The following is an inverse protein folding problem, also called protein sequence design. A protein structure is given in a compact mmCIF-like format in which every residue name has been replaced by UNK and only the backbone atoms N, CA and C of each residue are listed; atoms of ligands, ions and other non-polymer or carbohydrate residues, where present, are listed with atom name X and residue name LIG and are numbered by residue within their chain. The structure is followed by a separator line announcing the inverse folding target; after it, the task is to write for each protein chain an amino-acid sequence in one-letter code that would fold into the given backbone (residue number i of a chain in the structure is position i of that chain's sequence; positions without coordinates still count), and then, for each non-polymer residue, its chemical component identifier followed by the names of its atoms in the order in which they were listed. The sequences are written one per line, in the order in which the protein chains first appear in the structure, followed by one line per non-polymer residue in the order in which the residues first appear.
data_IF_007031988418
#
_entry.id   IF_007031988418
#
_cell.length_a   1.000
_cell.length_b   1.000
_cell.length_c   1.000
_cell.angle_alpha   90.00
_cell.angle_beta   90.00
_cell.angle_gamma   90.00
#
_symmetry.space_group_name_H-M   'P 1'
#
loop_
_entity.id
_entity.type
_entity.pdbx_description
1 polymer ?
#
# COMPACT_ATOMS: atom_id res chain seq x y z
N UNK A 1 -19.11 -37.13 -15.52
CA UNK A 1 -17.60 -37.28 -14.83
C UNK A 1 -17.70 -36.24 -13.63
N UNK A 2 -17.58 -36.46 -12.71
CA UNK A 2 -16.71 -35.69 -11.33
C UNK A 2 -16.15 -34.47 -11.83
N UNK A 3 -17.19 -33.39 -11.43
CA UNK A 3 -16.56 -32.22 -11.22
C UNK A 3 -15.17 -31.49 -11.16
N UNK A 4 -14.24 -31.29 -12.17
CA UNK A 4 -12.93 -31.17 -11.53
C UNK A 4 -12.94 -29.94 -9.97
N UNK A 5 -12.10 -29.89 -9.60
CA UNK A 5 -11.49 -29.06 -8.30
C UNK A 5 -10.61 -28.61 -8.16
N UNK A 6 -10.98 -26.80 -7.65
CA UNK A 6 -9.72 -26.02 -7.90
C UNK A 6 -9.51 -25.05 -6.32
N UNK A 7 -8.43 -24.58 -5.90
CA UNK A 7 -8.43 -24.13 -4.54
C UNK A 7 -9.61 -22.41 -4.30
N UNK A 8 -10.13 -22.71 -3.34
CA UNK A 8 -10.83 -21.52 -2.67
C UNK A 8 -10.34 -20.70 -1.98
N UNK A 9 -10.60 -19.27 -1.42
CA UNK A 9 -10.45 -18.72 -0.45
C UNK A 9 -12.05 -18.61 -0.21
N UNK A 10 -12.54 -18.66 1.13
CA UNK A 10 -13.99 -18.31 1.72
C UNK A 10 -13.29 -17.19 2.69
N UNK A 11 -14.10 -16.48 2.78
CA UNK A 11 -13.88 -15.44 3.88
C UNK A 11 -15.51 -14.97 4.88
N UNK A 12 -15.36 -15.30 6.06
CA UNK A 12 -16.71 -15.11 6.62
C UNK A 12 -16.78 -13.74 7.02
N UNK A 13 -18.42 -13.63 6.92
CA UNK A 13 -18.59 -11.86 7.65
C UNK A 13 -18.12 -11.40 8.63
N UNK A 14 -18.19 -10.71 9.12
CA UNK A 14 -17.33 -9.67 10.33
C UNK A 14 -18.45 -10.32 11.33
N UNK A 15 -17.78 -10.49 12.59
CA UNK A 15 -18.17 -11.46 14.09
C UNK A 15 -18.96 -12.80 13.67
N UNK A 16 -18.57 -13.09 12.48
CA UNK A 16 -19.30 -14.75 12.83
C UNK A 16 -18.09 -15.39 13.33
N UNK A 17 -19.18 -16.02 14.55
CA UNK A 17 -18.49 -17.02 15.30
C UNK A 17 -18.19 -18.02 15.22
N UNK A 18 -16.76 -18.34 16.39
CA UNK A 18 -16.19 -19.03 15.50
C UNK A 18 -16.56 -20.88 15.98
N UNK A 19 -17.74 -21.07 16.32
CA UNK A 19 -18.13 -22.05 16.34
C UNK A 19 -18.63 -22.47 15.29
N UNK A 20 -19.62 -21.25 14.54
CA UNK A 20 -20.27 -21.09 13.26
C UNK A 20 -19.13 -21.83 12.26
N UNK A 21 -18.33 -21.07 12.30
CA UNK A 21 -16.92 -21.17 11.45
C UNK A 21 -16.39 -22.62 11.52
N UNK A 22 -16.30 -22.81 12.77
CA UNK A 22 -15.52 -24.57 12.66
C UNK A 22 -16.87 -25.53 12.14
N UNK A 23 -18.33 -25.57 12.68
CA UNK A 23 -19.22 -26.73 12.11
C UNK A 23 -19.51 -26.73 10.50
N UNK A 24 -19.39 -24.72 10.02
CA UNK A 24 -19.20 -24.87 8.29
C UNK A 24 -18.01 -25.50 7.84
N UNK A 25 -16.95 -25.66 8.47
CA UNK A 25 -15.69 -26.00 7.93
C UNK A 25 -15.55 -27.57 7.93
N UNK A 26 -15.97 -28.32 9.19
CA UNK A 26 -15.91 -30.02 9.49
C UNK A 26 -17.21 -30.17 8.51
N UNK A 27 -18.41 -29.45 8.62
CA UNK A 27 -19.26 -29.89 7.52
C UNK A 27 -19.20 -29.94 5.84
N UNK A 28 -18.21 -28.92 5.37
CA UNK A 28 -17.86 -28.69 3.78
C UNK A 28 -17.63 -29.82 3.20
N UNK A 29 -15.81 -30.36 4.05
CA UNK A 29 -14.77 -30.86 3.71
C UNK A 29 -14.39 -31.84 4.73
N UNK A 30 -14.58 -31.64 6.26
CA UNK A 30 -13.80 -32.32 7.36
C UNK A 30 -12.87 -31.86 7.66
N UNK A 31 -12.91 -30.65 7.01
CA UNK A 31 -11.52 -29.35 7.73
C UNK A 31 -10.73 -29.69 6.77
N UNK A 32 -10.21 -30.35 5.55
CA UNK A 32 -9.51 -30.65 4.82
C UNK A 32 -8.32 -29.29 4.63
N UNK A 33 -9.16 -28.24 4.10
CA UNK A 33 -8.07 -26.88 4.17
C UNK A 33 -7.14 -26.54 4.53
N UNK A 34 -7.01 -25.39 4.92
CA UNK A 34 -6.33 -24.66 5.33
C UNK A 34 -7.45 -22.90 6.39
N UNK A 35 -7.36 -23.32 7.96
CA UNK A 35 -7.77 -22.15 8.40
C UNK A 35 -7.24 -21.30 8.50
N UNK A 36 -7.83 -19.93 8.67
CA UNK A 36 -6.65 -19.02 9.36
C UNK A 36 -8.06 -18.16 10.25
N UNK A 37 -7.68 -18.09 11.52
CA UNK A 37 -8.52 -17.56 12.31
C UNK A 37 -7.78 -16.47 13.54
N UNK A 38 -7.16 -15.95 12.86
CA UNK A 38 -6.61 -14.23 13.53
C UNK A 38 -7.06 -13.89 14.67
N UNK A 39 -6.48 -13.66 15.82
CA UNK A 39 -6.93 -12.82 17.38
C UNK A 39 -7.05 -11.65 16.30
N UNK A 40 -8.03 -10.70 17.40
CA UNK A 40 -8.10 -9.27 16.84
C UNK A 40 -8.96 -9.26 15.41
N UNK A 41 -8.75 -10.09 14.75
CA UNK A 41 -9.72 -9.76 13.47
C UNK A 41 -10.81 -10.27 13.68
N UNK A 42 -12.06 -9.79 12.49
CA UNK A 42 -13.59 -10.08 13.07
C UNK A 42 -13.62 -11.29 11.95
N UNK A 43 -13.57 -11.56 11.17
CA UNK A 43 -13.69 -12.59 10.51
C UNK A 43 -12.79 -13.56 10.46
N UNK A 44 -13.03 -14.87 9.90
CA UNK A 44 -12.06 -16.32 9.77
C UNK A 44 -12.14 -16.16 7.82
N UNK A 45 -10.94 -16.76 7.37
CA UNK A 45 -10.29 -17.88 6.14
C UNK A 45 -10.19 -18.96 5.97
N UNK A 46 -10.77 -19.93 5.37
CA UNK A 46 -10.96 -20.73 5.10
C UNK A 46 -10.30 -21.23 3.06
N UNK A 47 -9.20 -21.89 3.58
CA UNK A 47 -8.63 -22.22 1.80
C UNK A 47 -8.97 -23.81 1.88
N UNK A 48 -9.88 -23.89 0.59
CA UNK A 48 -9.98 -25.35 0.26
C UNK A 48 -10.56 -25.56 -1.08
N UNK A 49 -10.33 -27.00 -1.55
CA UNK A 49 -10.53 -27.46 -3.04
C UNK A 49 -11.67 -27.57 -2.91
N UNK A 50 -12.46 -27.14 -3.93
CA UNK A 50 -13.92 -27.07 -4.11
C UNK A 50 -14.33 -27.47 -5.48
N UNK A 51 -15.33 -28.10 -6.44
CA UNK A 51 -15.71 -27.76 -7.53
C UNK A 51 -16.52 -26.02 -7.32
N UNK A 52 -16.82 -25.80 -8.68
CA UNK A 52 -17.25 -24.61 -8.80
C UNK A 52 -18.85 -24.68 -8.22
N UNK A 53 -19.75 -25.77 -8.38
CA UNK A 53 -20.92 -26.13 -7.84
C UNK A 53 -21.17 -26.11 -6.38
N UNK A 54 -19.75 -26.46 -5.61
CA UNK A 54 -19.82 -26.23 -4.14
C UNK A 54 -19.31 -24.78 -3.85
N UNK A 55 -18.47 -24.47 -4.29
CA UNK A 55 -18.56 -22.66 -4.08
C UNK A 55 -19.55 -21.93 -4.49
N UNK A 56 -20.61 -22.04 -5.60
CA UNK A 56 -21.92 -21.48 -5.65
C UNK A 56 -22.39 -21.99 -4.09
N UNK A 57 -22.92 -23.61 -3.88
CA UNK A 57 -23.64 -23.56 -2.51
C UNK A 57 -22.91 -22.91 -1.17
N UNK A 58 -21.71 -22.38 -1.48
CA UNK A 58 -21.25 -22.38 -0.04
C UNK A 58 -21.08 -20.45 -0.05
N UNK A 59 -20.98 -19.62 -1.21
CA UNK A 59 -21.90 -18.28 -1.59
C UNK A 59 -23.10 -17.71 -1.18
N UNK A 60 -24.01 -18.96 -1.23
CA UNK A 60 -25.31 -18.63 -0.74
C UNK A 60 -25.64 -18.82 1.06
N UNK A 61 -24.11 -18.85 1.65
CA UNK A 61 -24.79 -18.80 3.47
C UNK A 61 -23.93 -17.48 3.69
N UNK A 62 -25.56 -17.04 4.61
CA UNK A 62 -25.32 -15.96 4.52
C UNK A 62 -25.03 -15.06 5.89
N UNK A 63 -23.37 -16.40 6.48
CA UNK A 63 -22.29 -15.73 7.06
C UNK A 63 -21.22 -16.04 6.33
N UNK A 64 -20.75 -16.04 5.25
CA UNK A 64 -20.27 -16.24 4.27
C UNK A 64 -20.45 -14.88 3.54
N UNK A 65 -18.77 -13.83 3.57
CA UNK A 65 -18.58 -12.64 2.61
C UNK A 65 -18.61 -12.69 1.64
N UNK A 66 -17.34 -13.68 0.69
CA UNK A 66 -17.08 -13.81 -0.43
C UNK A 66 -16.58 -15.69 -0.60
N UNK A 67 -16.30 -16.07 -1.54
CA UNK A 67 -15.56 -17.44 -2.12
C UNK A 67 -15.14 -17.27 -3.50
N UNK A 68 -14.13 -16.77 -2.98
CA UNK A 68 -12.72 -16.66 -4.37
C UNK A 68 -12.26 -17.94 -4.90
N UNK A 69 -11.83 -18.26 -6.70
CA UNK A 69 -10.79 -18.80 -6.60
C UNK A 69 -9.05 -18.57 -6.55
N UNK A 70 -8.69 -19.47 -5.89
CA UNK A 70 -7.23 -18.81 -5.86
C UNK A 70 -6.57 -18.71 -7.15
N UNK A 71 -6.62 -19.73 -8.53
CA UNK A 71 -6.51 -19.20 -9.77
C UNK A 71 -6.72 -18.50 -10.50
N UNK A 72 -7.39 -16.97 -10.34
CA UNK A 72 -7.46 -15.97 -10.55
C UNK A 72 -6.48 -15.12 -9.98
N UNK A 73 -5.32 -15.06 -11.23
CA UNK A 73 -4.22 -14.23 -11.01
C UNK A 73 -5.09 -12.85 -11.35
N UNK A 74 -5.20 -12.06 -10.42
CA UNK A 74 -5.13 -10.69 -11.12
C UNK A 74 -3.60 -10.45 -11.05
N UNK A 75 -3.28 -10.70 -12.52
CA UNK A 75 -1.82 -9.51 -12.26
C UNK A 75 -1.79 -8.40 -11.63
N UNK A 76 -1.14 -7.81 -10.42
CA UNK A 76 -1.25 -6.41 -10.19
C UNK A 76 -0.82 -5.66 -11.00
N UNK A 77 -1.74 -5.11 -11.85
CA UNK A 77 -1.10 -4.52 -13.00
C UNK A 77 -1.58 -2.61 -11.75
N UNK A 78 -0.40 -2.66 -10.73
CA UNK A 78 -0.03 -1.71 -10.93
C UNK A 78 0.53 -0.79 -11.77
N UNK A 79 -0.15 0.27 -12.11
CA UNK A 79 0.21 1.62 -12.45
C UNK A 79 1.30 1.53 -11.48
N UNK A 80 2.91 1.46 -12.14
CA UNK A 80 4.27 1.45 -11.78
C UNK A 80 4.55 3.14 -11.19
N UNK A 81 4.22 3.47 -9.85
CA UNK A 81 4.26 4.00 -8.87
C UNK A 81 5.74 4.28 -8.86
N UNK A 82 6.96 3.46 -9.23
CA UNK A 82 8.05 3.56 -8.74
C UNK A 82 8.97 4.76 -9.66
N UNK A 83 9.89 5.30 -9.59
CA UNK A 83 10.89 6.09 -10.43
C UNK A 83 10.51 5.29 -12.12
N UNK A 84 9.83 6.29 -12.51
CA UNK A 84 10.64 5.69 -14.21
C UNK A 84 11.90 6.08 -14.07
N UNK A 85 12.73 5.19 -14.05
CA UNK A 85 14.08 5.49 -14.49
C UNK A 85 14.10 6.06 -15.84
N UNK A 86 14.92 7.35 -15.50
CA UNK A 86 15.08 8.18 -17.13
C UNK A 86 15.09 7.22 -18.30
N UNK A 87 14.08 6.46 -18.88
CA UNK A 87 14.13 6.36 -20.36
C UNK A 87 13.41 7.41 -20.79
N UNK A 88 14.49 8.12 -22.06
CA UNK A 88 13.83 9.27 -22.57
C UNK A 88 12.60 8.83 -23.39
N UNK A 89 11.20 8.92 -22.64
CA UNK A 89 9.89 9.62 -23.10
C UNK A 89 10.36 10.77 -23.94
N UNK A 90 9.96 10.90 -25.39
CA UNK A 90 10.21 11.98 -26.22
C UNK A 90 8.84 13.42 -25.52
N UNK A 91 9.04 14.01 -24.31
CA UNK A 91 8.26 15.00 -23.89
C UNK A 91 6.92 15.13 -24.62
N UNK A 92 5.73 14.97 -24.41
CA UNK A 92 4.89 15.30 -24.55
C UNK A 92 4.40 16.42 -25.25
N UNK A 93 4.20 16.96 -26.29
CA UNK A 93 4.12 18.43 -26.51
C UNK A 93 2.43 18.76 -25.84
N UNK A 94 2.56 18.79 -24.93
CA UNK A 94 1.62 19.20 -24.14
C UNK A 94 1.58 20.96 -23.96
N UNK A 95 0.59 21.51 -24.73
CA UNK A 95 1.08 23.06 -24.35
C UNK A 95 -0.17 23.41 -23.05
N UNK A 96 0.88 23.44 -21.89
CA UNK A 96 0.91 24.32 -20.94
C UNK A 96 0.93 25.84 -21.15
N UNK A 97 -0.51 26.39 -20.51
CA UNK A 97 -0.70 27.54 -20.34
C UNK A 97 0.43 28.29 -20.01
N UNK A 98 1.75 29.38 -20.50
CA UNK A 98 2.43 29.87 -19.82
C UNK A 98 1.58 31.10 -18.42
N UNK A 99 2.01 30.62 -17.60
CA UNK A 99 1.77 31.29 -16.14
C UNK A 99 3.10 32.01 -16.29
N UNK A 100 2.68 33.71 -15.73
CA UNK A 100 3.52 34.62 -16.03
C UNK A 100 4.07 35.04 -14.64
N UNK A 101 5.61 34.78 -13.90
CA UNK A 101 6.36 34.41 -12.51
C UNK A 101 6.61 35.58 -12.19
N UNK A 102 6.07 36.51 -11.49
CA UNK A 102 6.68 37.47 -10.18
C UNK A 102 7.05 36.53 -8.95
N UNK A 103 8.54 36.29 -9.00
CA UNK A 103 8.92 35.11 -8.01
C UNK A 103 8.94 35.93 -6.88
N UNK A 104 8.64 35.77 -5.42
CA UNK A 104 9.26 36.51 -4.14
C UNK A 104 10.44 35.69 -3.62
N UNK A 105 11.53 36.39 -3.54
CA UNK A 105 12.58 35.98 -2.15
C UNK A 105 13.17 34.89 -2.35
N UNK A 106 14.31 33.95 -2.66
CA UNK A 106 14.96 33.37 -2.24
C UNK A 106 15.73 33.56 -1.09
N UNK A 107 15.22 32.38 0.28
CA UNK A 107 15.50 32.51 0.92
C UNK A 107 16.65 31.51 1.03
N UNK A 108 17.96 31.61 1.77
CA UNK A 108 18.78 30.32 1.76
C UNK A 108 18.39 29.28 2.57
N UNK A 109 18.24 28.31 1.55
CA UNK A 109 17.94 26.61 1.75
C UNK A 109 18.99 26.25 2.79
N UNK A 110 18.84 25.22 3.59
CA UNK A 110 19.70 24.61 4.67
C UNK A 110 20.76 23.40 3.09
N UNK A 111 21.41 23.74 2.73
CA UNK A 111 21.42 22.41 1.49
C UNK A 111 22.48 21.45 2.50
N UNK A 112 21.93 20.81 3.72
CA UNK A 112 22.97 20.02 4.45
C UNK A 112 21.49 18.56 4.67
N UNK A 113 20.24 18.96 4.38
CA UNK A 113 19.20 18.10 4.49
C UNK A 113 19.30 17.55 2.70
N UNK A 114 18.47 16.21 3.03
CA UNK A 114 18.03 15.64 1.29
C UNK A 114 16.97 16.57 1.26
N UNK A 115 16.99 16.19 -0.28
CA UNK A 115 15.69 17.27 -1.50
C UNK A 115 14.62 16.76 -0.95
N UNK A 116 14.60 15.58 -0.94
CA UNK A 116 13.30 14.72 -0.55
C UNK A 116 12.56 16.07 1.40
N UNK A 117 13.45 16.24 1.66
CA UNK A 117 12.73 17.10 3.12
C UNK A 117 12.49 18.71 2.96
N UNK A 118 12.40 19.23 1.74
CA UNK A 118 12.17 20.53 1.81
C UNK A 118 11.10 20.44 1.59
N UNK A 119 10.16 20.05 1.07
CA UNK A 119 8.93 20.23 1.23
C UNK A 119 7.86 19.26 1.07
N UNK A 120 7.18 19.46 2.43
CA UNK A 120 6.56 18.41 3.35
C UNK A 120 5.40 17.72 3.20
N UNK A 121 4.33 18.87 3.12
CA UNK A 121 3.37 18.19 2.10
C UNK A 121 2.22 19.70 2.25
N UNK A 122 1.53 19.77 1.46
CA UNK A 122 0.39 21.13 1.10
C UNK A 122 -1.07 20.36 1.34
N UNK A 123 -2.10 21.10 1.93
CA UNK A 123 -3.19 20.65 1.74
C UNK A 123 -4.56 21.55 0.42
N UNK A 124 -3.26 22.14 -0.28
CA UNK A 124 -4.17 23.09 -1.49
C UNK A 124 -3.47 22.68 -2.76
N UNK A 125 -4.03 23.47 -3.95
CA UNK A 125 -3.35 23.19 -4.84
C UNK A 125 -2.76 24.74 -5.64
N UNK A 126 -1.88 24.85 -5.46
CA UNK A 126 -1.64 26.05 -6.62
C UNK A 126 -0.37 27.00 -6.05
N UNK A 127 0.27 26.82 -5.10
CA UNK A 127 1.53 27.89 -4.55
C UNK A 127 1.63 27.14 -3.30
N UNK A 128 3.26 26.29 -2.76
CA UNK A 128 3.85 25.79 -1.51
C UNK A 128 3.78 27.31 -0.88
N UNK A 129 3.52 27.06 0.70
CA UNK A 129 3.78 28.55 1.35
C UNK A 129 5.49 29.03 1.28
N UNK A 130 5.56 30.18 1.08
CA UNK A 130 6.43 30.88 1.28
C UNK A 130 7.20 31.02 2.53
N UNK A 131 6.74 30.16 3.56
CA UNK A 131 7.39 30.11 4.86
C UNK A 131 7.25 28.80 5.58
N UNK A 132 7.19 27.66 4.57
CA UNK A 132 7.05 26.35 5.42
C UNK A 132 8.47 25.58 5.41
N UNK A 133 9.58 25.68 5.74
CA UNK A 133 10.63 25.26 5.88
C UNK A 133 10.35 24.21 7.03
N UNK A 134 10.18 23.07 6.52
CA UNK A 134 10.28 21.55 6.96
C UNK A 134 11.16 22.31 8.44
N UNK A 135 10.70 21.48 9.74
CA UNK A 135 11.30 21.24 10.86
C UNK A 135 11.30 19.50 11.52
N UNK A 136 12.49 19.05 10.66
CA UNK A 136 12.60 18.28 11.48
C UNK A 136 12.37 17.18 12.85
N UNK A 137 11.23 16.57 13.15
CA UNK A 137 11.25 16.70 14.64
C UNK A 137 12.47 15.70 14.68
N UNK A 138 13.04 16.08 16.25
CA UNK A 138 14.13 15.68 16.98
C UNK A 138 14.14 13.92 17.65
N UNK A 139 12.92 13.82 18.06
CA UNK A 139 12.80 12.33 17.49
C UNK A 139 12.74 11.11 16.59
N UNK A 140 13.05 12.16 15.46
CA UNK A 140 13.00 11.34 14.22
C UNK A 140 12.03 9.88 14.02
N UNK A 141 10.76 10.23 14.61
CA UNK A 141 9.86 9.10 14.30
C UNK A 141 10.41 7.92 15.66
N UNK A 142 11.29 8.15 16.53
CA UNK A 142 11.09 7.33 17.66
C UNK A 142 10.05 7.26 18.61
N UNK A 143 9.58 5.49 18.49
CA UNK A 143 8.35 5.00 19.53
C UNK A 143 7.33 4.62 18.37
N UNK A 144 7.38 5.44 17.34
CA UNK A 144 6.38 5.20 16.31
C UNK A 144 6.57 3.82 15.25
N UNK A 145 5.61 3.16 15.14
CA UNK A 145 5.51 2.03 14.04
C UNK A 145 5.38 2.58 12.59
N UNK A 146 6.03 2.37 11.77
CA UNK A 146 5.22 2.31 10.35
C UNK A 146 4.98 0.90 9.44
N UNK A 147 4.39 0.48 9.42
CA UNK A 147 3.80 -0.42 8.51
C UNK A 147 3.89 0.07 6.83
N UNK A 148 4.59 -0.67 6.28
CA UNK A 148 4.80 -0.31 5.33
C UNK A 148 4.61 -1.40 4.35
N UNK A 149 3.58 -1.56 3.14
CA UNK A 149 2.54 -2.49 2.88
C UNK A 149 3.14 -2.50 0.77
N UNK A 150 4.28 -3.15 0.34
CA UNK A 150 4.49 -3.16 -0.76
C UNK A 150 5.22 -4.64 -1.55
N UNK A 151 5.71 -4.37 -2.67
CA UNK A 151 6.06 -5.48 -3.66
C UNK A 151 7.26 -6.30 -3.13
N UNK A 152 7.88 -5.99 -2.50
CA UNK A 152 8.82 -6.55 -1.61
C UNK A 152 10.18 -5.60 -1.17
N UNK A 153 11.19 -5.66 -0.29
CA UNK A 153 12.58 -5.24 0.48
C UNK A 153 13.88 -5.94 0.32
N UNK A 154 14.61 -5.25 0.15
CA UNK A 154 16.26 -5.83 -0.04
C UNK A 154 16.59 -5.27 1.78
N UNK A 155 16.25 -6.33 2.82
CA UNK A 155 16.69 -6.17 3.93
C UNK A 155 18.28 -6.27 4.19
N UNK A 156 18.99 -6.21 3.08
CA UNK A 156 20.59 -6.41 3.66
C UNK A 156 21.22 -4.92 2.86
N UNK A 157 20.05 -4.09 2.90
CA UNK A 157 20.61 -2.74 2.99
C UNK A 157 20.90 -1.80 3.79
N UNK A 158 21.97 -1.39 4.31
CA UNK A 158 22.41 -0.98 5.14
C UNK A 158 21.47 0.51 5.96
N UNK A 159 20.82 1.15 5.03
CA UNK A 159 19.65 2.07 5.28
C UNK A 159 18.71 1.25 6.34
N UNK A 160 18.19 0.60 6.17
CA UNK A 160 17.63 -0.50 6.56
C UNK A 160 18.11 -1.55 7.64
N UNK A 161 19.03 -1.34 8.46
CA UNK A 161 19.42 -2.03 9.85
C UNK A 161 19.19 -1.72 10.82
N UNK A 162 18.91 -2.66 11.92
CA UNK A 162 17.64 -2.10 13.42
C UNK A 162 19.09 -1.56 14.22
N UNK A 163 19.19 -0.70 14.15
CA UNK A 163 20.25 0.35 15.34
C UNK A 163 19.51 -0.05 16.45
N UNK A 164 19.16 1.99 16.62
CA UNK A 164 18.60 2.15 18.05
C UNK A 164 16.89 1.57 17.42
N UNK A 165 16.36 0.81 16.45
CA UNK A 165 14.79 0.58 16.35
C UNK A 165 14.40 -0.84 15.98
N UNK A 166 13.40 -1.41 15.97
CA UNK A 166 13.00 -2.38 15.53
C UNK A 166 12.96 -2.39 14.33
N UNK A 167 13.29 -3.30 13.27
CA UNK A 167 12.60 -3.61 11.96
C UNK A 167 12.38 -5.01 11.28
N UNK A 168 10.86 -5.46 11.26
CA UNK A 168 10.00 -6.44 11.59
C UNK A 168 9.84 -6.15 9.55
N UNK A 169 9.52 -8.03 9.08
CA UNK A 169 8.73 -8.28 8.03
C UNK A 169 7.93 -8.86 8.30
N UNK A 170 6.70 -9.27 7.21
CA UNK A 170 6.02 -10.20 6.89
C UNK A 170 6.03 -10.38 5.66
N UNK A 171 6.01 -11.87 4.98
CA UNK A 171 5.33 -12.11 3.55
C UNK A 171 4.24 -13.35 4.05
N UNK A 172 2.79 -13.29 2.83
CA UNK A 172 2.03 -14.21 3.08
C UNK A 172 2.46 -15.32 2.86
N UNK A 173 1.32 -16.47 3.33
CA UNK A 173 1.44 -17.74 2.83
C UNK A 173 1.36 -18.47 1.71
N UNK A 174 2.33 -19.17 0.99
CA UNK A 174 2.39 -19.69 -0.09
C UNK A 174 1.20 -19.86 -0.96
N UNK A 175 0.08 -20.78 0.38
CA UNK A 175 -0.90 -21.14 -0.55
C UNK A 175 -2.32 -20.15 -0.63
N UNK A 176 -1.88 -19.24 -0.45
CA UNK A 176 -2.76 -17.44 -0.74
C UNK A 176 -2.58 -17.29 -2.15
N UNK A 177 -1.57 -17.71 -2.47
CA UNK A 177 -1.27 -17.60 -4.34
C UNK A 177 -1.16 -18.25 -5.27
N UNK A 178 -1.41 -18.03 -5.75
CA UNK A 178 -2.20 -19.26 -7.31
C UNK A 178 -0.49 -19.93 -7.14
N UNK A 179 -0.74 -21.08 -7.69
CA UNK A 179 0.81 -22.14 -7.75
C UNK A 179 0.77 -22.92 -9.22
N UNK A 180 -0.58 -22.67 -9.79
CA UNK A 180 -1.33 -23.53 -11.20
C UNK A 180 -1.64 -22.45 -12.07
N UNK A 181 -1.50 -22.56 -13.62
CA UNK A 181 -2.27 -22.25 -14.28
C UNK A 181 -1.95 -21.53 -15.56
N UNK A 182 -1.02 -20.85 -15.41
CA UNK A 182 -0.15 -20.06 -16.37
C UNK A 182 1.34 -20.29 -17.09
N UNK A 183 1.67 -21.46 -16.80
CA UNK A 183 3.32 -21.86 -17.37
C UNK A 183 4.03 -21.03 -16.67
N UNK A 184 3.89 -19.70 -15.32
CA UNK A 184 4.44 -19.34 -14.42
C UNK A 184 5.42 -20.03 -14.04
N UNK A 185 6.62 -19.68 -13.45
CA UNK A 185 7.60 -20.04 -12.96
C UNK A 185 7.68 -20.21 -11.21
N UNK A 186 6.66 -20.48 -10.75
CA UNK A 186 6.90 -19.70 -9.05
C UNK A 186 9.18 -20.13 -8.97
N UNK A 187 8.63 -18.64 -7.90
CA UNK A 187 10.52 -18.46 -7.56
C UNK A 187 10.31 -18.69 -6.17
N UNK A 188 11.31 -18.85 -5.48
CA UNK A 188 11.59 -19.44 -4.38
C UNK A 188 11.10 -18.32 -3.07
N UNK A 189 9.80 -18.40 -2.38
CA UNK A 189 9.14 -17.31 -1.26
C UNK A 189 9.99 -16.48 -0.92
N UNK A 190 10.43 -15.03 -1.05
CA UNK A 190 11.33 -14.24 -0.13
C UNK A 190 10.88 -12.86 -0.01
N UNK A 191 11.35 -12.30 0.79
CA UNK A 191 10.99 -10.95 0.92
C UNK A 191 11.79 -9.53 0.04
N UNK A 192 12.45 -10.33 -0.93
CA UNK A 192 13.56 -9.64 -2.04
C UNK A 192 13.06 -8.78 -2.74
N UNK A 193 13.24 -7.64 -3.14
CA UNK A 193 12.40 -6.27 -3.86
C UNK A 193 13.36 -6.81 -5.18
N UNK A 194 12.47 -6.56 -6.18
CA UNK A 194 12.58 -6.73 -7.49
C UNK A 194 12.76 -5.63 -8.50
N UNK A 195 11.80 -4.81 -8.26
CA UNK A 195 11.47 -3.61 -9.04
C UNK A 195 12.38 -2.21 -8.27
N UNK A 196 12.61 -2.51 -7.16
CA UNK A 196 13.52 -1.35 -5.90
C UNK A 196 12.39 -0.48 -5.43
N UNK A 197 10.89 -1.09 -5.68
CA UNK A 197 9.49 -0.07 -5.01
C UNK A 197 9.71 0.09 -3.92
N UNK A 198 9.43 -1.31 -3.17
CA UNK A 198 9.60 -1.14 -1.78
C UNK A 198 10.86 -0.61 -0.90
N UNK A 199 11.53 -1.07 -0.91
CA UNK A 199 13.14 -0.74 -0.46
C UNK A 199 13.62 1.10 -0.42
N UNK A 200 13.20 1.19 -1.70
CA UNK A 200 13.40 3.08 -2.28
C UNK A 200 12.12 3.61 -1.08
N UNK A 201 11.00 2.60 -1.10
CA UNK A 201 9.93 3.22 0.26
C UNK A 201 10.59 3.07 1.53
N UNK A 202 10.93 2.20 1.71
CA UNK A 202 11.30 1.87 3.27
C UNK A 202 12.63 3.02 3.52
N UNK A 203 14.00 2.98 2.58
CA UNK A 203 14.78 3.97 2.44
C UNK A 203 13.95 5.73 2.79
N UNK A 204 13.52 5.78 1.86
CA UNK A 204 12.94 7.00 2.64
C UNK A 204 12.55 7.45 3.48
N UNK A 205 11.36 6.13 3.96
CA UNK A 205 10.49 6.78 5.21
C UNK A 205 11.06 6.58 6.28
N UNK A 206 12.04 5.04 6.60
CA UNK A 206 12.95 5.17 7.46
C UNK A 206 14.31 4.89 7.76
N UNK A 207 14.90 5.24 6.38
CA UNK A 207 16.49 4.52 5.89
C UNK A 207 17.58 5.48 7.22
N UNK A 208 18.12 4.82 7.47
CA UNK A 208 19.25 5.23 8.45
C UNK A 208 19.83 6.85 8.69
N UNK A 209 20.17 6.87 7.30
CA UNK A 209 20.68 8.30 6.77
C UNK A 209 20.17 9.21 5.95
N UNK A 210 18.91 8.45 4.92
CA UNK A 210 18.07 8.93 4.32
C UNK A 210 16.82 9.33 4.19
N UNK A 211 16.80 8.60 5.52
CA UNK A 211 14.67 8.10 6.12
C UNK A 211 14.77 9.24 6.93
N UNK A 212 13.43 10.11 6.90
CA UNK A 212 13.00 11.12 7.14
C UNK A 212 12.28 10.46 8.72
N UNK A 213 12.08 9.86 8.98
CA UNK A 213 12.01 9.09 10.61
C UNK A 213 13.03 8.11 10.46
N UNK A 214 14.54 8.27 10.66
CA UNK A 214 15.44 7.08 10.71
C UNK A 214 15.22 6.55 11.58
N UNK A 215 14.72 6.85 13.01
CA UNK A 215 14.46 6.30 14.40
C UNK A 215 13.06 5.53 14.91
N UNK A 216 12.07 5.40 13.45
CA UNK A 216 10.80 4.84 13.39
C UNK A 216 10.97 3.21 13.34
N UNK A 217 10.24 2.46 14.16
CA UNK A 217 10.56 0.85 14.21
C UNK A 217 9.67 0.70 12.51
N UNK A 218 10.19 0.21 11.71
CA UNK A 218 9.74 -0.78 10.40
C UNK A 218 9.03 -1.73 10.93
N UNK A 219 7.74 -1.66 9.70
CA UNK A 219 6.86 -3.19 9.73
C UNK A 219 7.13 -3.11 8.21
N UNK A 220 8.26 -4.21 7.41
CA UNK A 220 8.03 -4.22 5.70
C UNK A 220 7.34 -5.57 5.47
N UNK A 221 5.94 -5.30 5.00
CA UNK A 221 4.88 -6.41 4.61
C UNK A 221 5.04 -6.74 3.18
N UNK A 222 5.37 -7.70 2.72
CA UNK A 222 5.10 -7.99 0.90
C UNK A 222 3.84 -8.32 1.03
N UNK A 223 3.38 -7.35 -0.35
CA UNK A 223 1.86 -7.70 -0.65
C UNK A 223 1.67 -8.74 -1.87
N UNK A 224 2.57 -9.50 -2.20
CA UNK A 224 2.62 -10.51 -3.65
C UNK A 224 3.38 -11.36 -3.36
N UNK A 225 3.59 -11.86 -4.10
CA UNK A 225 4.73 -13.24 -4.56
C UNK A 225 5.06 -13.04 -6.04
N UNK A 226 6.71 -13.08 -5.95
CA UNK A 226 7.32 -12.85 -7.58
C UNK A 226 7.36 -14.49 -8.65
N UNK A 227 6.77 -13.99 -9.69
CA UNK A 227 6.95 -15.49 -10.70
C UNK A 227 7.42 -14.85 -11.65
N UNK A 228 7.70 -15.90 -12.38
CA UNK A 228 8.74 -15.52 -13.69
C UNK A 228 7.79 -16.20 -14.75
N UNK A 229 7.03 -15.05 -15.65
CA UNK A 229 6.42 -15.34 -16.93
C UNK A 229 6.59 -16.48 -17.86
N UNK A 230 6.65 -17.01 -18.93
CA UNK A 230 7.22 -18.15 -19.98
C UNK A 230 8.29 -17.50 -20.70
N UNK A 231 8.80 -16.04 -20.80
CA UNK A 231 9.89 -15.03 -21.36
C UNK A 231 10.55 -14.73 -20.38
N UNK A 232 10.56 -15.30 -19.00
CA UNK A 232 11.20 -15.35 -17.99
C UNK A 232 11.60 -13.82 -17.53
N UNK A 233 10.27 -12.50 -17.67
CA UNK A 233 9.62 -11.50 -17.17
C UNK A 233 9.40 -11.58 -15.55
N UNK A 234 9.92 -10.36 -14.65
CA UNK A 234 9.26 -10.83 -13.36
C UNK A 234 7.86 -9.81 -13.09
N UNK A 235 7.18 -10.90 -12.46
CA UNK A 235 5.48 -10.10 -12.19
C UNK A 235 5.52 -11.04 -11.01
N UNK A 236 4.89 -9.74 -10.17
CA UNK A 236 4.35 -9.40 -9.10
C UNK A 236 2.79 -9.70 -9.06
N UNK A 237 2.66 -11.06 -8.01
CA UNK A 237 1.38 -11.33 -8.09
C UNK A 237 0.50 -11.60 -6.98
N UNK A 238 -0.78 -11.39 -6.83
CA UNK A 238 -1.30 -11.01 -5.51
C UNK A 238 -3.13 -11.59 -5.83
N UNK A 239 -3.39 -12.09 -4.63
CA UNK A 239 -5.20 -12.47 -4.82
C UNK A 239 -6.14 -11.92 -3.96
N UNK A 240 -7.43 -11.59 -3.77
CA UNK A 240 -7.78 -11.50 -2.78
C UNK A 240 -7.18 -12.28 -1.17
N UNK A 241 -7.34 -13.34 -1.26
CA UNK A 241 -6.64 -14.10 -0.16
C UNK A 241 -5.56 -13.49 0.03
N UNK A 242 -4.63 -13.20 -0.24
CA UNK A 242 -3.31 -12.40 -0.10
C UNK A 242 -2.99 -10.70 0.54
N UNK A 243 -4.22 -10.41 -0.41
CA UNK A 243 -4.30 -9.14 0.25
C UNK A 243 -5.14 -8.96 1.91
N UNK A 244 -6.11 -9.85 1.90
CA UNK A 244 -6.86 -10.15 3.39
C UNK A 244 -6.31 -10.41 4.33
N UNK A 245 -5.21 -11.50 3.51
CA UNK A 245 -4.13 -11.90 5.38
C UNK A 245 -2.92 -10.81 5.15
N UNK A 246 -3.11 -10.23 4.75
CA UNK A 246 -1.89 -8.87 4.51
C UNK A 246 -2.47 -7.73 5.58
N UNK A 247 -3.46 -7.47 5.33
CA UNK A 247 -4.31 -6.07 6.37
C UNK A 247 -5.02 -6.68 7.77
N UNK A 248 -5.27 -7.99 7.58
CA UNK A 248 -5.62 -8.91 8.75
C UNK A 248 -4.17 -9.08 9.32
N UNK A 249 -2.90 -9.00 9.10
CA UNK A 249 -1.77 -9.59 9.74
C UNK A 249 -1.11 -8.05 10.83
N UNK A 250 -1.76 -6.90 9.89
CA UNK A 250 -1.48 -5.37 10.39
C UNK A 250 -1.97 -5.37 11.49
N UNK A 251 -3.54 -6.02 11.64
CA UNK A 251 -4.82 -5.46 12.65
C UNK A 251 -4.22 -6.55 13.74
N UNK A 252 -3.86 -7.85 13.80
CA UNK A 252 -3.62 -8.91 14.40
C UNK A 252 -1.99 -8.17 15.18
N UNK A 253 -0.91 -8.07 14.31
CA UNK A 253 -0.29 -7.01 15.44
C UNK A 253 -0.14 -5.67 16.24
N UNK A 254 -0.97 -5.39 15.54
CA UNK A 254 -1.83 -3.73 16.59
C UNK A 254 -2.43 -4.01 17.63
N UNK A 255 -3.37 -5.17 17.53
CA UNK A 255 -3.88 -6.10 18.45
C UNK A 255 -3.27 -6.42 19.64
N UNK A 256 -1.91 -7.21 18.83
CA UNK A 256 -1.00 -7.79 19.98
C UNK A 256 -0.30 -7.02 20.75
N UNK A 257 0.33 -6.05 20.14
CA UNK A 257 1.01 -4.48 21.13
C UNK A 257 0.28 -4.04 21.61
N UNK A 258 -1.12 -3.97 21.36
CA UNK A 258 -2.41 -2.83 22.53
C UNK A 258 -2.44 -3.60 23.55
N UNK A 259 -2.48 -5.19 23.61
CA UNK A 259 -2.63 -6.17 24.56
C UNK A 259 -0.94 -5.92 25.97
N UNK A 260 -0.26 -6.45 24.47
CA UNK A 260 1.21 -6.98 25.34
C UNK A 260 2.36 -5.87 24.58
N UNK A 261 2.85 -4.47 24.94
CA UNK A 261 3.51 -3.42 24.53
C UNK A 261 5.27 -4.07 25.30
N UNK A 262 5.68 -4.15 24.34
CA UNK A 262 7.14 -4.30 24.19
C UNK A 262 7.77 -2.92 24.85
N UNK A 263 8.42 -2.92 26.25
CA UNK A 263 9.38 -1.57 26.28
C UNK A 263 9.66 -0.75 25.08
N UNK A 264 9.31 0.51 25.26
CA UNK A 264 9.73 1.79 24.28
C UNK A 264 8.51 1.09 23.16
N UNK A 265 7.70 0.55 22.52
CA UNK A 265 6.64 0.76 22.06
C UNK A 265 5.99 1.95 22.70
N UNK A 266 5.22 2.71 22.02
CA UNK A 266 4.85 3.95 21.83
C UNK A 266 3.20 3.33 21.26
N UNK A 267 2.73 2.38 20.92
CA UNK A 267 1.39 2.31 20.38
C UNK A 267 1.36 2.76 18.95
N UNK A 268 1.97 3.66 18.79
CA UNK A 268 1.41 5.22 17.93
C UNK A 268 1.81 4.18 16.64
N UNK A 269 1.44 4.46 15.44
CA UNK A 269 1.32 3.48 14.19
C UNK A 269 0.62 4.63 12.93
N UNK A 270 1.36 3.67 11.77
CA UNK A 270 1.32 4.65 10.93
C UNK A 270 1.07 3.35 9.46
N UNK A 271 -0.19 2.86 8.92
CA UNK A 271 0.00 2.26 7.40
C UNK A 271 -0.01 3.35 6.65
N UNK A 272 1.00 2.70 5.59
CA UNK A 272 1.56 3.41 4.59
C UNK A 272 1.11 2.07 3.13
N UNK A 273 0.55 2.44 2.17
CA UNK A 273 0.32 1.65 0.62
C UNK A 273 1.13 2.64 0.13
N UNK A 274 2.39 2.45 -0.45
CA UNK A 274 3.27 3.27 -1.56
C UNK A 274 2.77 3.20 -3.32
N UNK A 275 1.43 2.36 -3.21
CA UNK A 275 0.92 2.27 -4.64
C UNK A 275 -0.64 2.50 -4.57
N UNK A 276 -0.90 2.82 -5.52
CA UNK A 276 -2.12 2.58 -6.11
C UNK A 276 -3.01 1.25 -6.98
N UNK A 277 -3.53 0.55 -6.18
CA UNK A 277 -4.08 -0.53 -7.25
C UNK A 277 -5.62 0.50 -7.86
N UNK A 278 -5.59 0.24 -9.14
CA UNK A 278 -6.34 0.55 -10.05
C UNK A 278 -7.62 -0.15 -9.97
N UNK A 279 -8.96 0.37 -9.75
CA UNK A 279 -10.28 -0.31 -9.86
C UNK A 279 -10.81 -0.75 -11.01
N UNK A 280 -9.50 -0.04 -12.01
CA UNK A 280 -10.77 -0.32 -14.16
C UNK A 280 -9.48 -1.14 -14.73
N UNK A 281 -8.87 -1.81 -13.98
CA UNK A 281 -7.86 -2.68 -14.86
C UNK A 281 -8.49 -3.58 -14.76
N UNK A 282 -9.44 -4.34 -15.60
CA UNK A 282 -9.53 -5.62 -15.56
C UNK A 282 -7.69 -6.33 -16.22
N UNK A 283 -7.57 -8.28 -15.88
CA UNK A 283 -6.07 -8.03 -16.27
C UNK A 283 -6.24 -7.79 -18.20
N UNK A 284 -4.79 -6.90 -18.34
CA UNK A 284 -5.03 -6.25 -19.61
C UNK A 284 -5.03 -7.61 -20.86
N UNK A 285 -5.25 -8.77 -20.62
CA UNK A 285 -5.32 -10.01 -22.01
C UNK A 285 -6.18 -10.78 -21.54
N UNK A 286 -7.11 -10.71 -20.40
CA UNK A 286 -8.26 -11.61 -20.14
C UNK A 286 -9.22 -10.88 -20.77
N UNK A 287 -10.31 -11.34 -22.57
CA UNK A 287 -10.88 -11.29 -22.78
C UNK A 287 -12.48 -11.05 -21.85
N UNK A 288 -13.29 -10.34 -21.31
CA UNK A 288 -14.22 -9.80 -21.41
C UNK A 288 -15.38 -11.51 -20.65
N UNK A 289 -14.58 -11.81 -19.68
CA UNK A 289 -15.84 -12.43 -18.38
C UNK A 289 -16.22 -11.61 -18.18
N UNK A 290 -17.78 -11.71 -18.08
CA UNK A 290 -18.81 -10.54 -17.59
C UNK A 290 -18.01 -9.89 -16.32
N UNK A 291 -17.89 -8.14 -15.94
CA UNK A 291 -18.20 -7.93 -15.06
C UNK A 291 -18.89 -8.54 -13.74
N UNK A 292 -18.97 -8.86 -13.53
CA UNK A 292 -19.83 -9.20 -12.45
C UNK A 292 -19.18 -8.45 -11.19
N UNK A 293 -20.25 -7.43 -11.22
CA UNK A 293 -20.02 -6.21 -10.16
C UNK A 293 -19.38 -6.57 -8.66
N UNK A 294 -19.41 -8.06 -8.74
CA UNK A 294 -19.24 -8.61 -6.85
C UNK A 294 -17.55 -8.42 -7.41
N UNK A 295 -16.77 -8.30 -7.68
CA UNK A 295 -15.45 -8.64 -7.79
C UNK A 295 -14.76 -6.83 -7.07
N UNK A 296 -15.32 -5.84 -7.50
CA UNK A 296 -15.15 -5.00 -6.88
C UNK A 296 -15.65 -4.40 -6.09
N UNK A 297 -16.75 -4.98 -5.53
CA UNK A 297 -17.41 -4.97 -3.90
C UNK A 297 -16.46 -5.91 -2.78
N UNK A 298 -15.69 -6.81 -3.12
CA UNK A 298 -14.95 -7.33 -2.24
C UNK A 298 -13.87 -6.94 -1.95
N UNK A 299 -12.80 -6.35 -2.97
CA UNK A 299 -11.91 -5.63 -2.93
C UNK A 299 -12.41 -3.71 -1.36
N UNK A 300 -13.47 -3.57 -2.26
CA UNK A 300 -13.87 -1.90 -1.24
C UNK A 300 -14.88 -2.51 -0.38
N UNK A 301 -15.02 -3.58 0.38
CA UNK A 301 -15.47 -3.96 1.63
C UNK A 301 -14.52 -4.23 2.09
N UNK A 302 -12.90 -5.45 1.90
CA UNK A 302 -11.90 -5.49 2.27
C UNK A 302 -11.49 -4.42 3.18
N UNK A 303 -10.91 -3.28 2.37
CA UNK A 303 -10.38 -2.25 2.73
C UNK A 303 -10.95 -0.92 3.35
N UNK A 304 -12.78 -0.60 3.57
CA UNK A 304 -13.31 -0.33 4.35
C UNK A 304 -13.49 -1.03 5.52
N UNK A 305 -13.44 -2.37 5.78
CA UNK A 305 -13.33 -3.16 7.10
C UNK A 305 -11.98 -2.49 7.77
N UNK A 306 -10.86 -2.64 7.27
CA UNK A 306 -9.38 -2.63 7.54
C UNK A 306 -9.36 -1.13 7.85
N UNK A 307 -10.17 -0.03 7.17
CA UNK A 307 -10.51 1.43 7.74
C UNK A 307 -10.83 1.53 9.01
N UNK A 308 -11.90 0.52 9.42
CA UNK A 308 -12.78 0.37 10.37
C UNK A 308 -12.06 0.33 11.53
N UNK A 309 -11.39 -1.37 11.29
CA UNK A 309 -10.17 -1.62 12.27
C UNK A 309 -9.13 -0.70 12.61
N UNK A 310 -8.63 0.07 12.20
CA UNK A 310 -7.41 0.90 12.41
C UNK A 310 -7.96 2.19 12.76
N UNK A 311 -9.32 2.38 12.67
CA UNK A 311 -9.47 3.50 13.58
C UNK A 311 -10.04 2.98 15.16
N UNK A 312 -10.30 2.33 15.01
CA UNK A 312 -10.03 1.61 16.79
C UNK A 312 -8.77 1.42 17.24
N UNK A 313 -7.50 1.56 16.30
CA UNK A 313 -6.03 1.59 17.00
C UNK A 313 -5.76 3.60 16.84
N UNK A 314 -6.37 3.94 16.64
CA UNK A 314 -6.30 5.33 16.19
C UNK A 314 -5.03 5.32 15.14
N UNK A 315 -5.17 4.36 13.99
CA UNK A 315 -3.63 4.18 13.06
C UNK A 315 -4.18 4.86 12.14
N UNK A 316 -3.25 6.18 11.20
CA UNK A 316 -3.87 6.64 10.05
C UNK A 316 -3.06 5.55 8.62
N UNK A 317 -4.24 5.60 7.68
CA UNK A 317 -3.50 4.55 6.72
C UNK A 317 -3.15 6.00 5.25
N UNK A 318 -2.39 5.92 5.09
CA UNK A 318 -1.79 6.99 4.21
C UNK A 318 -1.32 6.34 2.92
N UNK A 319 -2.28 6.58 1.57
CA UNK A 319 -2.00 6.10 0.62
C UNK A 319 -1.65 6.96 -0.45
N UNK A 320 -0.90 6.50 -1.83
CA UNK A 320 -0.86 6.94 -2.77
C UNK A 320 -1.90 7.35 -4.13
N UNK A 321 -2.09 7.99 -3.99
CA UNK A 321 -2.99 8.80 -5.38
C UNK A 321 -3.33 8.22 -6.72
N UNK A 322 -1.45 7.65 -6.87
CA UNK A 322 -1.93 6.96 -8.36
C UNK A 322 -1.00 7.87 -9.28
N UNK A 323 -0.52 7.50 -10.31
CA UNK A 323 0.11 7.96 -11.21
C UNK A 323 -0.06 8.01 -12.77
N UNK A 324 -1.62 8.46 -13.24
CA UNK A 324 -1.98 7.74 -14.62
C UNK A 324 -2.99 8.76 -14.55
N UNK A 325 -2.91 10.40 -14.28
CA UNK A 325 -3.39 11.54 -14.93
C UNK A 325 -3.35 11.69 -16.04
N UNK A 326 -2.21 11.07 -17.12
CA UNK A 326 -2.03 11.26 -18.44
C UNK A 326 -3.34 10.02 -19.26
N UNK A 327 -3.50 9.47 -18.31
CA UNK A 327 -4.18 8.59 -18.87
C UNK A 327 -5.91 8.65 -18.75
N UNK A 328 -6.38 9.81 -18.02
CA UNK A 328 -7.59 10.19 -17.56
C UNK A 328 -7.89 10.31 -16.55
N UNK A 329 -7.32 8.97 -15.63
CA UNK A 329 -7.29 8.65 -14.33
C UNK A 329 -7.31 9.40 -13.58
N UNK A 330 -8.54 8.95 -12.08
CA UNK A 330 -9.27 10.13 -11.03
C UNK A 330 -8.65 9.67 -9.99
N UNK A 331 -8.66 9.97 -8.73
CA UNK A 331 -8.23 9.33 -7.30
C UNK A 331 -9.02 8.42 -7.00
N UNK A 332 -10.29 8.82 -7.46
CA UNK A 332 -11.90 7.60 -7.55
C UNK A 332 -11.36 6.43 -8.33
N UNK A 333 -10.64 6.22 -9.37
CA UNK A 333 -9.74 5.32 -9.59
C UNK A 333 -9.17 4.16 -8.84
N UNK A 334 -8.86 4.13 -7.82
CA UNK A 334 -7.75 3.61 -6.79
C UNK A 334 -8.18 3.12 -5.69
N UNK A 335 -8.61 1.66 -4.94
CA UNK A 335 -9.52 1.32 -4.16
C UNK A 335 -9.14 2.59 -2.52
N UNK A 336 -7.94 2.27 -2.36
CA UNK A 336 -7.39 3.15 -1.09
C UNK A 336 -7.89 4.49 -1.29
N UNK A 337 -7.54 4.88 -1.82
CA UNK A 337 -7.92 6.49 -2.52
C UNK A 337 -9.32 7.01 -2.20
N UNK A 338 -10.11 6.11 -3.41
CA UNK A 338 -11.31 6.62 -3.53
C UNK A 338 -12.76 6.26 -2.40
N UNK A 339 -11.39 5.12 -1.53
CA UNK A 339 -12.64 5.49 -0.16
C UNK A 339 -12.25 6.29 0.83
N UNK A 340 -11.45 7.05 0.86
CA UNK A 340 -11.29 8.29 1.63
C UNK A 340 -12.30 9.09 1.73
N UNK A 341 -12.60 9.31 3.14
CA UNK A 341 -13.25 10.04 3.42
C UNK A 341 -13.14 11.53 4.62
N UNK A 342 -14.01 12.15 4.83
CA UNK A 342 -13.53 13.18 6.13
C UNK A 342 -13.98 12.45 7.16
N UNK A 343 -14.50 11.35 7.35
CA UNK A 343 -14.30 10.37 8.66
C UNK A 343 -13.58 9.66 8.75
N UNK A 344 -12.85 8.79 7.92
CA UNK A 344 -12.32 7.87 8.05
C UNK A 344 -10.88 8.30 7.92
N UNK A 345 -10.00 6.67 8.54
CA UNK A 345 -8.60 6.93 8.36
C UNK A 345 -7.51 7.64 7.33
N UNK A 346 -8.40 7.13 6.30
CA UNK A 346 -7.83 7.43 4.92
C UNK A 346 -6.64 8.63 4.77
N UNK A 347 -5.74 8.40 4.24
CA UNK A 347 -5.02 9.99 3.96
C UNK A 347 -4.40 9.40 2.57
N UNK A 348 -5.39 10.02 1.04
CA UNK A 348 -4.61 10.17 -0.25
C UNK A 348 -3.39 11.05 -0.19
N UNK A 349 -2.45 10.94 -1.00
CA UNK A 349 -1.03 11.60 -0.90
C UNK A 349 -0.97 11.96 -2.51
N UNK A 350 -0.89 13.29 -3.57
CA UNK A 350 -1.20 13.39 -4.58
C UNK A 350 0.46 13.68 -4.53
N UNK A 351 1.13 14.35 -6.05
CA UNK A 351 2.83 14.47 -6.12
C UNK A 351 2.90 15.81 -6.34
N UNK A 352 3.61 16.72 -6.29
CA UNK A 352 3.93 17.89 -6.30
C UNK A 352 5.37 18.50 -6.98
N UNK A 353 5.48 19.11 -7.91
CA UNK A 353 6.87 19.90 -8.16
C UNK A 353 7.83 20.38 -7.23
N UNK A 354 9.03 20.50 -6.75
CA UNK A 354 9.62 21.54 -6.36
C UNK A 354 9.34 23.09 -6.37
N UNK A 355 8.52 23.55 -7.36
CA UNK A 355 7.61 24.92 -7.39
C UNK A 355 6.14 24.92 -6.72
N UNK A 356 5.75 23.86 -6.48
CA UNK A 356 4.34 23.26 -6.12
C UNK A 356 3.53 23.30 -6.95
N UNK A 357 3.91 23.07 -8.15
CA UNK A 357 2.94 22.69 -8.88
C UNK A 357 2.07 21.62 -9.25
N UNK A 358 1.11 20.95 -9.52
CA UNK A 358 1.10 19.55 -9.62
C UNK A 358 1.69 18.79 -10.56
N UNK A 359 2.24 17.33 -9.94
CA UNK A 359 3.31 16.23 -10.58
C UNK A 359 1.78 16.05 -12.04
N UNK A 360 2.90 16.47 -13.10
CA UNK A 360 1.34 16.13 -14.44
C UNK A 360 1.11 14.34 -14.09
N UNK A 361 1.21 13.03 -13.40
CA UNK A 361 1.49 12.44 -12.75
C UNK A 361 -0.10 12.24 -12.15
N UNK A 362 -0.07 13.03 -11.56
CA UNK A 362 -0.87 13.07 -10.08
C UNK A 362 -2.51 13.14 -10.54
N UNK A 363 -3.25 12.49 -10.43
CA UNK A 363 -4.66 12.01 -10.66
C UNK A 363 -5.37 13.12 -10.08
N UNK A 364 -6.26 13.68 -11.05
CA UNK A 364 -7.23 15.02 -10.39
C UNK A 364 -8.12 14.55 -9.29
N UNK A 365 -8.17 15.02 -8.21
CA UNK A 365 -9.24 14.89 -7.57
C UNK A 365 -10.79 15.14 -8.31
N UNK A 366 -11.66 14.39 -8.71
CA UNK A 366 -12.78 14.12 -9.38
C UNK A 366 -14.14 14.96 -8.13
N UNK A 367 -13.60 15.34 -7.33
CA UNK A 367 -14.89 15.97 -6.17
C UNK A 367 -14.97 14.66 -5.37
N UNK A 368 -14.42 13.64 -4.95
CA UNK A 368 -14.80 12.55 -4.46
C UNK A 368 -13.59 12.32 -3.05
N UNK A 369 -12.36 12.55 -2.97
CA UNK A 369 -11.80 11.80 -2.05
C UNK A 369 -11.18 13.76 -1.14
N UNK A 370 -12.08 13.10 -0.16
CA UNK A 370 -11.82 14.50 0.97
C UNK A 370 -10.86 15.44 1.84
N UNK A 371 -9.91 14.47 1.85
CA UNK A 371 -8.53 14.42 2.85
C UNK A 371 -7.28 14.11 1.92
N UNK A 372 -7.11 14.76 0.46
CA UNK A 372 -6.07 14.92 -0.52
C UNK A 372 -4.82 15.86 -0.20
N UNK A 373 -3.67 15.30 0.47
CA UNK A 373 -2.84 16.15 0.86
C UNK A 373 -1.50 15.90 -0.18
N UNK A 374 -0.60 16.99 -0.53
CA UNK A 374 0.28 16.65 -1.67
C UNK A 374 1.99 16.66 -0.93
N UNK A 375 2.59 16.03 -1.55
CA UNK A 375 4.06 16.16 -1.47
C UNK A 375 5.15 16.28 -2.54
N UNK A 376 6.04 16.76 -2.14
CA UNK A 376 7.47 16.18 -3.58
C UNK A 376 7.44 15.43 -4.26
N UNK A 377 7.40 15.11 -5.48
CA UNK A 377 7.67 13.59 -6.15
C UNK A 377 8.56 13.63 -7.19
N UNK A 378 9.25 15.24 -7.29
CA UNK A 378 10.15 15.13 -8.20
C UNK A 378 11.48 15.74 -8.21
N UNK A 379 12.80 15.72 -8.41
CA UNK A 379 14.24 16.09 -7.74
C UNK A 379 14.65 15.52 -6.62
N UNK A 380 14.38 13.80 -6.42
CA UNK A 380 14.58 13.56 -5.03
C UNK A 380 15.47 12.41 -5.12
N UNK A 381 16.19 12.30 -4.16
CA UNK A 381 17.35 11.69 -3.88
C UNK A 381 16.98 10.32 -3.23
N UNK A 382 16.88 9.20 -4.25
CA UNK A 382 16.58 8.00 -3.55
C UNK A 382 17.68 6.76 -3.58
N UNK A 383 17.65 5.80 -2.47
CA UNK A 383 18.36 4.50 -3.06
C UNK A 383 17.16 3.26 -3.07
N UNK A 384 18.04 2.90 -4.45
CA UNK A 384 17.49 1.65 -4.90
C UNK A 384 17.91 0.38 -4.17
N UNK A 385 16.90 -0.73 -4.01
CA UNK A 385 17.40 -1.80 -3.70
C UNK A 385 18.97 -2.32 -3.71
N UNK A 386 19.58 -2.02 -4.80
CA UNK A 386 20.89 -2.74 -5.07
C UNK A 386 21.63 -1.61 -4.16
N UNK A 387 21.27 -1.05 -3.54
CA UNK A 387 21.89 0.41 -2.70
C UNK A 387 22.81 1.62 -3.30
N UNK A 388 22.65 1.44 -4.47
CA UNK A 388 22.76 2.53 -5.58
C UNK A 388 22.09 3.79 -5.11
N UNK A 389 22.70 5.05 -5.62
CA UNK A 389 22.11 6.37 -5.21
C UNK A 389 20.94 7.18 -6.68
N UNK A 390 19.92 7.24 -6.75
CA UNK A 390 19.07 8.31 -7.85
C UNK A 390 18.99 9.36 -6.94
N UNK A 391 20.18 10.16 -8.24
CA UNK A 391 19.97 11.98 -8.00
C UNK A 391 19.08 12.36 -8.94
N UNK A 392 18.02 13.29 -8.41
CA UNK A 392 16.98 14.24 -9.16
C UNK A 392 15.69 13.20 -9.79
N UNK A 393 15.49 12.33 -9.09
CA UNK A 393 14.50 11.42 -9.96
C UNK A 393 12.98 11.61 -9.44
N UNK A 394 12.61 11.29 -10.52
CA UNK A 394 10.99 11.56 -10.05
C UNK A 394 10.74 10.09 -9.30
N UNK A 395 10.52 10.64 -8.70
CA UNK A 395 9.82 9.35 -7.36
C UNK A 395 8.65 9.36 -7.73
N UNK A 396 7.09 9.47 -8.24
CA UNK A 396 6.41 9.04 -8.43
C UNK A 396 5.06 9.36 -7.60
N UNK A 397 3.73 9.69 -7.24
CA UNK A 397 3.37 9.52 -6.15
C UNK A 397 3.41 9.13 -4.86
N UNK A 398 4.28 7.72 -4.82
CA UNK A 398 4.82 7.04 -3.97
C UNK A 398 5.91 7.96 -2.67
N UNK A 399 6.66 8.35 -3.48
CA UNK A 399 7.50 9.16 -2.42
C UNK A 399 6.89 10.17 -1.89
N UNK A 400 6.15 10.94 -2.73
CA UNK A 400 5.41 11.80 -1.78
C UNK A 400 4.68 11.08 -0.36
N UNK A 401 4.06 10.26 -0.39
CA UNK A 401 3.20 9.36 0.29
C UNK A 401 4.16 9.06 1.57
N UNK A 402 5.26 8.80 1.57
CA UNK A 402 6.54 8.20 2.57
C UNK A 402 6.68 9.78 3.07
N UNK A 403 6.44 10.96 2.55
CA UNK A 403 7.25 12.14 2.82
C UNK A 403 6.09 12.33 3.86
N UNK A 404 4.79 12.36 3.55
CA UNK A 404 3.48 12.30 4.49
C UNK A 404 3.55 11.19 5.84
N UNK A 405 3.94 10.37 5.47
CA UNK A 405 3.63 9.25 6.86
C UNK A 405 4.58 9.89 7.76
N UNK A 406 5.95 10.19 7.22
CA UNK A 406 6.85 11.15 8.36
C UNK A 406 6.09 11.71 9.11
N UNK A 407 5.03 12.84 8.52
CA UNK A 407 5.05 14.29 9.59
C UNK A 407 4.05 13.39 10.77
N UNK A 408 2.99 12.38 10.33
CA UNK A 408 2.57 11.52 11.31
C UNK A 408 3.60 11.49 12.80
N UNK A 409 5.02 11.27 12.09
CA UNK A 409 6.22 10.36 13.41
C UNK A 409 6.50 11.64 14.13
N UNK A 410 6.02 12.93 13.88
CA UNK A 410 6.03 14.28 14.58
C UNK A 410 5.56 14.26 15.85
N UNK A 411 5.43 14.42 17.18
CA UNK A 411 4.92 14.13 18.48
C UNK A 411 3.74 16.04 18.46
N UNK A 412 4.41 16.90 17.12
CA UNK A 412 3.15 18.01 17.38
C UNK A 412 1.79 17.69 17.70
N UNK A 413 1.92 18.31 19.28
CA UNK A 413 0.86 17.10 20.02
C UNK A 413 -0.48 17.43 19.81
N UNK A 414 -1.74 16.53 20.48
CA UNK A 414 -3.31 17.00 20.32
C UNK A 414 -3.76 16.54 18.57
N UNK A 415 -4.42 14.98 19.37
CA UNK A 415 -5.42 14.82 18.10
C UNK A 415 -6.32 15.82 17.64
N UNK A 416 -6.29 16.88 18.58
CA UNK A 416 -7.58 18.22 18.04
C UNK A 416 -6.61 19.26 17.13
N UNK A 417 -5.15 19.06 16.75
CA UNK A 417 -4.34 20.20 16.19
C UNK A 417 -4.89 19.25 14.92
N UNK A 418 -5.83 20.71 14.48
CA UNK A 418 -6.02 20.25 12.61
C UNK A 418 -4.69 20.25 12.02
N UNK A 419 -4.93 18.71 11.46
CA UNK A 419 -3.43 18.88 10.24
C UNK A 419 -3.86 19.83 9.11
N UNK A 420 -2.81 20.90 8.86
CA UNK A 420 -3.12 21.87 8.23
C UNK A 420 -4.04 21.51 7.00
#
# INVERSE_FOLDING_TARGET
MAEAKQQYSIRTKANTSLSTFKDFVQDLDQGKGKQETPQYVRHQIYVTSLSDSQAEEVRKKDFVLFVEPISDTTPLNYTRAAPKLRRAFPKPNVHLPTFNESSPAKTKRDGSVPNQLQLLSWNRMGKPPPETRYRQDKRKGKGVTVYILDTGFNLRLRELAPRDRTVKHYFPPDYLTPVSGHGLRRRRVNIDDRDNHGSTMAVVTGGVTMGIASKANLYLIKIGHDYKDEDGNNEILTTPATWQNVLDHVIFDLGRRAENPEPGDDLKSVVTFAMGTDTFLPPLDLIVLDHDDDHDHVYTAMVQEFYDDLATYDVVAVCSAGNDAPYGRTLQDYYFSALSTEDNVAMPVGGINMDGTLYDFTPPDAGGAKKVVYAQATDLDLMLADGTMEWGADGGVSTPTQIVVSQFLSPLSSPTSTLI
#
